data_IF_938346422356
#
_entry.id   IF_938346422356
#
_cell.length_a   1.000
_cell.length_b   1.000
_cell.length_c   1.000
_cell.angle_alpha   90.00
_cell.angle_beta   90.00
_cell.angle_gamma   90.00
#
_symmetry.space_group_name_H-M   'P 1'
#
loop_
_entity.id
_entity.type
_entity.pdbx_description
1 polymer ?
#
# COMPACT_ATOMS: atom_id res chain seq x y z
N UNK A 1 31.32 -71.67 52.82
CA UNK A 1 31.40 -70.09 53.21
C UNK A 1 32.25 -69.24 51.75
N UNK A 2 32.49 -70.00 50.43
CA UNK A 2 32.73 -69.19 49.69
C UNK A 2 31.47 -68.08 48.85
N UNK A 3 30.47 -68.83 48.78
CA UNK A 3 29.33 -68.31 47.97
C UNK A 3 28.63 -67.00 48.80
N UNK A 4 29.11 -67.16 50.20
CA UNK A 4 28.33 -65.61 50.87
C UNK A 4 29.19 -64.63 50.82
N UNK A 5 30.27 -64.98 50.36
CA UNK A 5 31.50 -64.11 50.33
C UNK A 5 31.24 -62.91 48.50
N UNK A 6 30.92 -64.00 47.60
CA UNK A 6 30.43 -63.70 46.28
C UNK A 6 29.40 -62.76 46.34
N UNK A 7 28.31 -62.78 46.96
CA UNK A 7 26.94 -62.68 47.55
C UNK A 7 27.03 -60.78 47.95
N UNK A 8 28.02 -61.00 48.68
CA UNK A 8 28.57 -59.61 49.49
C UNK A 8 28.63 -58.35 48.89
N UNK A 9 30.00 -59.08 47.92
CA UNK A 9 30.55 -58.31 46.69
C UNK A 9 29.67 -57.60 45.60
N UNK A 10 28.70 -58.39 44.94
CA UNK A 10 27.51 -58.14 44.20
C UNK A 10 26.41 -57.16 44.84
N UNK A 11 26.48 -57.17 46.46
CA UNK A 11 25.58 -56.22 46.73
C UNK A 11 25.88 -54.93 47.14
N UNK A 12 27.41 -55.03 47.30
CA UNK A 12 27.94 -53.68 47.49
C UNK A 12 28.38 -52.80 46.01
N UNK A 13 28.60 -53.65 44.87
CA UNK A 13 28.75 -53.09 43.54
C UNK A 13 27.10 -52.43 43.18
N UNK A 14 25.99 -52.67 43.33
CA UNK A 14 25.26 -51.92 42.73
C UNK A 14 24.72 -51.14 43.34
N UNK A 15 25.39 -50.76 44.66
CA UNK A 15 24.74 -49.38 45.37
C UNK A 15 25.74 -48.35 45.32
N UNK A 16 26.70 -48.80 44.28
CA UNK A 16 27.06 -47.26 43.45
C UNK A 16 26.76 -46.81 42.21
N UNK A 17 25.56 -46.94 41.96
CA UNK A 17 25.20 -46.37 40.67
C UNK A 17 23.72 -45.54 40.83
N UNK A 18 24.56 -44.95 41.50
CA UNK A 18 23.24 -43.22 42.27
C UNK A 18 24.11 -42.44 41.00
N UNK A 19 23.72 -42.11 39.99
CA UNK A 19 24.20 -41.09 38.82
C UNK A 19 22.88 -40.07 39.06
N UNK A 20 23.91 -38.57 39.64
CA UNK A 20 23.02 -37.54 39.98
C UNK A 20 22.53 -37.40 38.28
N UNK A 21 21.64 -36.58 38.18
CA UNK A 21 20.68 -36.31 37.20
C UNK A 21 20.76 -34.66 37.53
N UNK A 22 21.80 -34.06 36.56
CA UNK A 22 21.91 -32.21 36.65
C UNK A 22 20.45 -32.35 35.28
N UNK A 23 20.17 -30.99 36.21
CA UNK A 23 19.28 -29.96 35.66
C UNK A 23 19.54 -29.48 34.22
N UNK A 24 18.89 -29.73 33.06
CA UNK A 24 18.83 -29.19 31.46
C UNK A 24 19.04 -27.91 32.03
N UNK A 25 20.17 -26.89 31.22
CA UNK A 25 19.88 -25.74 31.30
C UNK A 25 19.18 -25.42 29.80
N UNK A 26 18.27 -24.46 30.87
CA UNK A 26 17.49 -24.26 29.73
C UNK A 26 18.37 -22.85 28.24
N UNK A 27 18.59 -23.47 27.37
CA UNK A 27 19.13 -22.77 26.08
C UNK A 27 18.44 -21.22 25.57
N UNK A 28 19.32 -20.46 26.18
CA UNK A 28 18.38 -18.68 25.89
C UNK A 28 19.15 -19.14 24.29
N UNK A 29 18.15 -19.49 23.47
CA UNK A 29 18.28 -19.27 22.11
C UNK A 29 18.51 -17.78 21.61
N UNK A 30 19.71 -17.53 21.30
CA UNK A 30 19.77 -16.01 20.95
C UNK A 30 19.29 -15.39 19.56
N UNK A 31 18.45 -14.14 20.11
CA UNK A 31 17.47 -13.63 19.11
C UNK A 31 18.21 -13.14 17.48
N UNK A 32 19.43 -13.45 17.76
CA UNK A 32 20.29 -13.85 16.11
C UNK A 32 19.89 -15.29 15.43
N UNK A 33 19.15 -16.40 15.98
CA UNK A 33 18.47 -17.12 15.57
C UNK A 33 17.24 -16.93 15.09
N UNK A 34 17.00 -16.35 15.67
CA UNK A 34 14.89 -15.82 15.48
C UNK A 34 15.22 -15.06 13.96
N UNK A 35 16.19 -14.54 13.43
CA UNK A 35 15.96 -13.67 12.33
C UNK A 35 16.39 -13.68 11.29
N UNK A 36 15.22 -14.75 10.38
CA UNK A 36 15.41 -14.65 9.08
C UNK A 36 15.79 -12.87 8.33
N UNK A 37 16.67 -12.69 7.99
CA UNK A 37 17.16 -11.20 7.57
C UNK A 37 16.72 -10.98 6.09
N UNK A 38 15.56 -9.84 6.20
CA UNK A 38 14.95 -9.82 5.09
C UNK A 38 16.32 -9.13 4.33
N UNK A 39 16.29 -9.14 3.10
CA UNK A 39 17.57 -8.62 2.04
C UNK A 39 17.01 -7.30 2.23
N UNK A 40 17.89 -6.48 1.46
CA UNK A 40 17.89 -5.10 1.53
C UNK A 40 16.38 -4.84 -0.02
N UNK A 41 16.67 -6.32 -0.64
CA UNK A 41 15.41 -6.21 -1.81
C UNK A 41 14.20 -6.45 -1.64
N UNK A 42 14.09 -7.29 -0.25
CA UNK A 42 13.22 -8.11 -0.01
C UNK A 42 12.06 -6.96 0.73
N UNK A 43 13.37 -6.08 1.30
CA UNK A 43 12.83 -4.82 2.05
C UNK A 43 11.68 -3.67 1.25
N UNK A 44 12.62 -3.41 -0.04
CA UNK A 44 12.48 -2.56 -1.18
C UNK A 44 10.89 -2.98 -1.69
N UNK A 45 11.15 -4.54 -1.88
CA UNK A 45 9.79 -4.70 -2.64
C UNK A 45 8.36 -4.69 -1.58
N UNK A 46 9.07 -5.06 -0.20
CA UNK A 46 7.90 -4.93 0.57
C UNK A 46 7.53 -3.70 1.16
N UNK A 47 8.04 -2.74 0.81
CA UNK A 47 7.30 -1.14 0.67
C UNK A 47 6.45 -0.82 -0.25
N UNK A 48 5.81 -1.61 -0.69
CA UNK A 48 4.26 -1.12 -1.78
C UNK A 48 4.66 -1.63 -2.63
N UNK A 49 5.63 -2.09 -3.56
CA UNK A 49 6.18 -2.70 -4.97
C UNK A 49 5.08 -3.79 -5.45
N UNK A 50 5.09 -4.61 -4.54
CA UNK A 50 4.46 -5.69 -4.86
C UNK A 50 2.93 -5.72 -5.49
N UNK A 51 2.71 -6.45 -6.52
CA UNK A 51 1.11 -6.34 -7.08
C UNK A 51 0.28 -5.16 -7.44
N UNK A 52 1.26 -3.85 -7.89
CA UNK A 52 0.02 -2.98 -8.71
C UNK A 52 0.63 -2.78 -10.29
N UNK A 53 -0.73 -3.26 -10.73
CA UNK A 53 -0.68 -3.62 -12.32
C UNK A 53 -2.07 -2.12 -12.23
N UNK A 54 -1.29 -0.93 -12.45
CA UNK A 54 -2.52 0.09 -12.91
C UNK A 54 -2.48 0.49 -14.43
N UNK A 55 -3.73 -0.69 -14.78
CA UNK A 55 -3.92 -0.22 -15.85
C UNK A 55 -5.08 0.22 -16.05
N UNK A 56 -4.82 2.05 -15.74
CA UNK A 56 -6.22 2.86 -15.83
C UNK A 56 -6.69 3.40 -17.36
N UNK A 57 -7.69 2.93 -17.70
CA UNK A 57 -8.42 3.03 -18.85
C UNK A 57 -8.99 4.22 -19.48
N UNK A 58 -8.97 5.42 -19.37
CA UNK A 58 -9.51 6.26 -19.33
C UNK A 58 -10.46 6.63 -20.95
N UNK A 59 -11.83 6.87 -20.94
CA UNK A 59 -13.04 6.91 -22.13
C UNK A 59 -13.64 7.78 -21.94
N UNK A 60 -13.84 9.07 -22.76
CA UNK A 60 -14.18 10.32 -22.72
C UNK A 60 -14.88 10.38 -24.17
N UNK A 61 -16.55 10.48 -24.32
CA UNK A 61 -17.27 10.31 -25.48
C UNK A 61 -18.01 11.94 -25.03
N UNK A 62 -17.81 12.50 -25.62
CA UNK A 62 -18.48 13.90 -25.12
C UNK A 62 -18.96 14.49 -26.94
N UNK A 63 -20.46 14.05 -27.36
CA UNK A 63 -21.23 14.75 -28.21
C UNK A 63 -22.35 15.30 -28.01
N UNK A 64 -22.37 16.35 -29.13
CA UNK A 64 -23.16 17.44 -29.02
C UNK A 64 -23.69 18.05 -30.43
N UNK A 65 -24.70 17.98 -30.42
CA UNK A 65 -25.41 18.56 -32.08
C UNK A 65 -26.21 19.92 -31.73
N UNK A 66 -26.09 20.63 -32.36
CA UNK A 66 -26.63 21.77 -32.25
C UNK A 66 -27.41 22.08 -33.48
N UNK A 67 -28.72 21.93 -33.86
CA UNK A 67 -29.84 22.43 -34.79
C UNK A 67 -31.01 23.56 -34.17
N UNK A 68 -31.75 23.54 -35.84
CA UNK A 68 -32.29 24.28 -35.69
C UNK A 68 -32.76 25.35 -35.00
N UNK A 69 -31.50 26.00 -34.86
CA UNK A 69 -31.61 27.18 -33.98
C UNK A 69 -31.75 28.45 -34.80
N UNK A 70 -32.56 29.55 -34.18
CA UNK A 70 -32.84 30.79 -34.59
C UNK A 70 -32.76 31.52 -34.01
N UNK A 71 -32.18 32.71 -34.41
CA UNK A 71 -31.64 33.47 -33.17
C UNK A 71 -32.22 35.15 -33.56
N UNK A 72 -33.41 35.92 -33.18
CA UNK A 72 -33.77 37.15 -33.81
C UNK A 72 -34.14 37.99 -33.16
N UNK A 73 -33.29 39.53 -33.22
CA UNK A 73 -33.69 40.42 -32.20
C UNK A 73 -32.73 39.91 -30.41
N UNK A 74 -31.63 39.60 -30.47
CA UNK A 74 -30.96 39.09 -29.70
C UNK A 74 -29.76 40.06 -29.36
N UNK A 75 -29.77 41.02 -27.89
CA UNK A 75 -28.33 41.05 -27.09
C UNK A 75 -27.68 40.56 -26.37
N UNK A 76 -26.82 40.17 -26.74
CA UNK A 76 -25.64 39.45 -26.26
C UNK A 76 -25.14 40.30 -25.59
N UNK A 77 -25.18 39.86 -23.54
CA UNK A 77 -24.04 40.36 -22.52
C UNK A 77 -22.31 40.04 -22.89
N UNK A 78 -21.17 40.71 -22.31
CA UNK A 78 -20.38 40.96 -21.86
C UNK A 78 -19.72 39.73 -21.25
N UNK A 79 -19.01 38.67 -21.57
CA UNK A 79 -18.07 37.75 -20.29
C UNK A 79 -16.75 38.34 -20.46
N UNK A 80 -16.90 38.92 -19.07
CA UNK A 80 -15.80 39.64 -18.76
C UNK A 80 -14.91 39.05 -17.71
N UNK A 81 -14.04 38.21 -17.27
CA UNK A 81 -13.20 38.48 -15.95
C UNK A 81 -12.38 38.76 -16.01
N UNK A 82 -12.27 39.82 -14.92
CA UNK A 82 -12.19 40.95 -14.73
C UNK A 82 -10.96 40.38 -13.45
N UNK A 83 -9.80 42.00 -12.92
CA UNK A 83 -8.82 41.90 -12.47
C UNK A 83 -8.72 41.21 -10.90
N UNK A 84 -8.42 40.02 -10.95
CA UNK A 84 -8.19 39.29 -9.74
C UNK A 84 -9.04 37.97 -9.18
N UNK A 85 -9.94 37.74 -10.46
CA UNK A 85 -11.01 36.61 -10.87
C UNK A 85 -10.55 35.44 -10.05
N UNK A 86 -9.23 35.12 -10.49
CA UNK A 86 -8.76 33.82 -10.28
C UNK A 86 -7.15 34.50 -8.92
N UNK A 87 -7.03 35.48 -8.67
CA UNK A 87 -6.11 35.75 -7.21
C UNK A 87 -6.73 34.50 -6.24
N UNK A 88 -5.39 34.09 -6.14
CA UNK A 88 -4.81 32.49 -5.14
C UNK A 88 -6.10 31.23 -5.97
N UNK A 89 -6.24 31.31 -6.99
CA UNK A 89 -6.48 29.80 -7.26
C UNK A 89 -5.53 29.00 -7.35
N UNK A 90 -5.86 27.56 -6.72
CA UNK A 90 -4.90 26.31 -6.58
C UNK A 90 -5.85 25.12 -6.83
N UNK A 91 -4.30 23.90 -7.08
CA UNK A 91 -5.42 23.06 -8.12
C UNK A 91 -5.94 23.24 -9.27
N UNK A 92 -6.99 22.78 -9.84
CA UNK A 92 -7.19 22.31 -10.91
C UNK A 92 -8.53 23.20 -11.10
N UNK A 93 -8.77 23.60 -11.91
CA UNK A 93 -10.09 24.75 -12.51
C UNK A 93 -10.51 24.66 -13.66
N UNK A 94 -11.44 25.06 -14.32
CA UNK A 94 -11.94 25.18 -15.56
C UNK A 94 -12.89 26.39 -15.97
N UNK A 95 -12.96 27.51 -16.34
CA UNK A 95 -13.50 28.09 -16.71
C UNK A 95 -14.07 28.52 -18.32
N UNK A 96 -15.46 28.35 -18.31
CA UNK A 96 -16.46 28.48 -19.31
C UNK A 96 -16.74 30.20 -19.68
N UNK A 97 -16.59 30.81 -20.72
CA UNK A 97 -17.36 32.11 -20.76
C UNK A 97 -18.24 31.79 -22.11
N UNK A 98 -19.52 31.46 -22.09
CA UNK A 98 -20.09 31.93 -23.29
C UNK A 98 -21.33 33.40 -23.50
N UNK A 99 -20.86 34.22 -24.06
CA UNK A 99 -21.80 35.03 -24.21
C UNK A 99 -22.30 35.10 -25.85
N UNK A 100 -23.65 34.78 -25.70
CA UNK A 100 -24.13 34.47 -27.15
C UNK A 100 -25.35 33.76 -27.16
N UNK A 101 -26.25 33.81 -28.10
CA UNK A 101 -27.13 32.76 -29.01
C UNK A 101 -26.70 31.65 -29.17
N UNK A 102 -26.83 30.48 -29.08
CA UNK A 102 -26.86 29.27 -29.45
C UNK A 102 -25.51 28.42 -29.35
N UNK A 103 -25.15 28.19 -28.16
CA UNK A 103 -24.04 28.18 -27.63
C UNK A 103 -24.36 26.31 -27.03
N UNK A 104 -23.13 25.37 -27.95
CA UNK A 104 -22.99 24.75 -26.87
C UNK A 104 -21.43 24.56 -26.16
N UNK A 105 -21.71 24.04 -24.86
CA UNK A 105 -20.63 24.02 -24.27
C UNK A 105 -20.43 23.02 -23.91
N UNK A 106 -18.81 21.91 -24.15
CA UNK A 106 -18.90 20.66 -23.86
C UNK A 106 -17.08 21.13 -23.32
N UNK A 107 -17.25 20.46 -21.91
CA UNK A 107 -15.47 20.55 -21.17
C UNK A 107 -15.96 19.33 -20.72
N UNK A 108 -14.46 18.74 -20.34
CA UNK A 108 -14.79 17.36 -19.85
C UNK A 108 -13.14 17.30 -19.01
N UNK A 109 -13.09 16.75 -18.10
CA UNK A 109 -11.18 17.25 -17.21
C UNK A 109 -11.66 15.36 -16.74
N UNK A 110 -10.33 14.58 -17.10
CA UNK A 110 -10.21 13.44 -16.38
C UNK A 110 -8.38 13.56 -15.64
N UNK A 111 -8.57 13.56 -14.08
CA UNK A 111 -7.47 13.50 -13.65
C UNK A 111 -6.99 11.93 -12.76
N UNK A 112 -5.94 11.46 -12.90
CA UNK A 112 -5.27 10.44 -12.58
C UNK A 112 -4.38 10.43 -11.64
N UNK A 113 -4.28 10.32 -9.98
CA UNK A 113 -3.16 10.66 -9.57
C UNK A 113 -2.70 9.49 -8.80
N UNK A 114 -1.71 9.14 -9.08
CA UNK A 114 -1.24 8.25 -8.65
C UNK A 114 0.07 8.62 -7.30
N UNK A 115 -0.36 8.45 -5.79
CA UNK A 115 0.91 8.59 -5.40
C UNK A 115 1.32 7.34 -4.69
N UNK A 116 2.89 6.82 -5.24
CA UNK A 116 3.73 5.81 -4.83
C UNK A 116 4.50 6.78 -3.99
N UNK A 117 5.02 5.89 -2.35
CA UNK A 117 5.59 6.30 -1.18
C UNK A 117 6.90 6.83 -1.93
#
# INVERSE_FOLDING_TARGET
MKMMIRSCCFVIISLLSTQAVWADSVESVPISYLTEIATLEELDNARGREGIDMNVFNNMDVNAVLSGNTATNNVTGVNIIDNGSFAGAMGMFSVIQNSGNNVIIQDSTIVNVTVIP
#
